data_IF_048274868332
#
_entry.id   IF_048274868332
#
_cell.length_a   1.000
_cell.length_b   1.000
_cell.length_c   1.000
_cell.angle_alpha   90.00
_cell.angle_beta   90.00
_cell.angle_gamma   90.00
#
_symmetry.space_group_name_H-M   'P 1'
#
loop_
_entity.id
_entity.type
_entity.pdbx_description
1 polymer ?
#
# COMPACT_ATOMS: atom_id res chain seq x y z
N UNK A 1 4.78 -8.14 -27.29
CA UNK A 1 4.81 -9.26 -26.87
C UNK A 1 6.00 -10.06 -27.24
N UNK A 2 5.75 -10.24 -29.21
CA UNK A 2 6.72 -10.80 -30.02
C UNK A 2 7.70 -10.77 -29.96
N UNK A 3 8.23 -9.01 -29.85
CA UNK A 3 9.56 -8.79 -29.67
C UNK A 3 10.68 -9.34 -28.35
N UNK A 4 10.06 -8.92 -27.50
CA UNK A 4 10.39 -8.76 -26.07
C UNK A 4 10.87 -10.78 -26.16
N UNK A 5 9.86 -11.72 -26.57
CA UNK A 5 10.48 -13.16 -26.60
C UNK A 5 11.91 -13.46 -27.79
N UNK A 6 11.41 -12.95 -28.57
CA UNK A 6 12.75 -12.39 -30.08
C UNK A 6 13.87 -11.87 -29.56
N UNK A 7 14.17 -10.58 -28.37
CA UNK A 7 15.25 -10.23 -27.46
C UNK A 7 16.03 -11.44 -26.27
N UNK A 8 14.78 -11.97 -25.63
CA UNK A 8 15.13 -12.89 -25.17
C UNK A 8 15.80 -14.34 -25.61
N UNK A 9 15.70 -14.52 -26.88
CA UNK A 9 16.45 -15.74 -27.73
C UNK A 9 17.03 -15.52 -28.34
N UNK A 10 17.65 -13.80 -29.25
CA UNK A 10 18.66 -12.88 -29.22
C UNK A 10 19.83 -12.59 -28.12
N UNK A 11 19.60 -12.81 -27.10
CA UNK A 11 20.64 -12.89 -26.30
C UNK A 11 20.97 -14.26 -25.05
N UNK A 12 20.23 -15.15 -25.86
CA UNK A 12 20.77 -16.68 -25.97
C UNK A 12 20.19 -17.12 -24.21
N UNK A 13 19.01 -16.09 -23.52
CA UNK A 13 18.03 -16.58 -22.26
C UNK A 13 17.14 -17.72 -22.39
N UNK A 14 16.67 -17.74 -23.48
CA UNK A 14 15.83 -19.06 -23.90
C UNK A 14 15.83 -20.12 -23.84
N UNK A 15 15.89 -21.39 -23.25
CA UNK A 15 16.02 -22.62 -23.27
C UNK A 15 14.76 -23.43 -23.16
N UNK A 16 14.83 -24.67 -24.37
CA UNK A 16 13.54 -25.45 -24.58
C UNK A 16 13.42 -26.46 -23.37
N UNK A 17 12.68 -26.58 -22.56
CA UNK A 17 12.46 -27.88 -21.77
C UNK A 17 10.96 -28.39 -21.78
N UNK A 18 11.06 -29.53 -22.25
CA UNK A 18 9.30 -30.11 -21.83
C UNK A 18 8.69 -29.70 -22.79
N UNK A 19 8.47 -29.59 -23.91
CA UNK A 19 8.36 -28.73 -25.24
C UNK A 19 7.50 -26.96 -24.42
N UNK A 20 7.89 -26.36 -23.27
CA UNK A 20 7.62 -25.45 -23.19
C UNK A 20 9.26 -24.21 -23.46
N UNK A 21 9.05 -23.06 -23.73
CA UNK A 21 10.57 -22.52 -23.61
C UNK A 21 10.35 -21.60 -22.01
N UNK A 22 11.51 -21.58 -21.18
CA UNK A 22 12.06 -20.91 -19.84
C UNK A 22 13.16 -20.04 -20.27
N UNK A 23 13.68 -19.28 -19.04
CA UNK A 23 14.93 -18.83 -18.38
C UNK A 23 15.19 -19.65 -17.67
N UNK A 24 16.60 -19.75 -17.55
CA UNK A 24 17.10 -20.44 -16.18
C UNK A 24 18.11 -19.42 -15.53
N UNK A 25 18.27 -19.20 -14.74
CA UNK A 25 18.68 -17.99 -13.76
C UNK A 25 20.08 -18.64 -13.36
N UNK A 26 21.04 -17.79 -13.16
CA UNK A 26 21.91 -18.28 -12.77
C UNK A 26 22.31 -18.36 -11.10
N UNK A 27 23.05 -18.45 -10.21
CA UNK A 27 23.07 -18.85 -8.92
C UNK A 27 23.83 -17.32 -8.71
N UNK A 28 23.17 -17.13 -7.50
CA UNK A 28 23.52 -15.43 -6.91
C UNK A 28 23.83 -16.14 -5.36
N UNK A 29 24.82 -15.15 -4.93
CA UNK A 29 24.99 -14.67 -3.15
C UNK A 29 23.53 -15.07 -2.90
N UNK A 30 22.94 -14.96 -3.35
CA UNK A 30 21.32 -14.74 -2.41
C UNK A 30 20.42 -16.35 -2.92
N UNK A 31 21.45 -16.68 -3.44
CA UNK A 31 20.44 -17.93 -3.63
C UNK A 31 20.60 -18.39 -5.54
N UNK A 32 20.03 -19.96 -5.40
CA UNK A 32 19.41 -19.70 -7.03
C UNK A 32 17.84 -19.63 -7.71
N UNK A 33 17.74 -19.08 -8.76
CA UNK A 33 15.91 -19.01 -8.43
C UNK A 33 15.51 -20.14 -9.71
N UNK A 34 14.31 -20.74 -9.12
CA UNK A 34 13.95 -22.02 -10.51
C UNK A 34 13.43 -21.32 -11.54
N UNK A 35 13.47 -21.68 -12.59
CA UNK A 35 13.40 -21.57 -13.81
C UNK A 35 11.91 -20.79 -14.25
N UNK A 36 11.81 -19.44 -14.97
CA UNK A 36 10.93 -19.11 -15.58
C UNK A 36 10.46 -19.64 -16.65
N UNK A 37 8.63 -19.55 -16.91
CA UNK A 37 8.51 -20.16 -18.27
C UNK A 37 7.82 -19.16 -19.01
N UNK A 38 8.45 -18.60 -20.23
CA UNK A 38 8.28 -17.81 -21.15
C UNK A 38 6.87 -17.54 -21.86
N UNK A 39 7.25 -19.46 -22.48
CA UNK A 39 5.92 -19.62 -23.69
C UNK A 39 5.96 -20.92 -22.95
N UNK A 40 4.71 -21.46 -23.37
CA UNK A 40 3.87 -22.69 -22.94
C UNK A 40 3.79 -23.23 -23.80
N UNK A 41 4.13 -25.01 -23.34
CA UNK A 41 3.68 -26.06 -24.52
C UNK A 41 3.15 -25.75 -25.60
N UNK A 42 2.15 -24.99 -25.23
CA UNK A 42 1.01 -24.94 -26.54
C UNK A 42 1.04 -23.70 -27.51
N UNK A 43 2.33 -23.14 -26.70
CA UNK A 43 2.81 -21.83 -27.32
C UNK A 43 1.46 -20.69 -26.82
N UNK A 44 1.57 -20.25 -25.98
CA UNK A 44 0.71 -19.35 -25.46
C UNK A 44 1.79 -18.53 -24.43
N UNK A 45 1.85 -17.54 -24.74
CA UNK A 45 2.61 -16.35 -23.55
C UNK A 45 2.45 -16.60 -22.14
N UNK A 46 3.21 -16.15 -20.95
CA UNK A 46 2.67 -16.04 -20.02
C UNK A 46 2.42 -14.69 -19.24
N UNK A 47 2.63 -14.73 -18.19
CA UNK A 47 2.21 -13.01 -17.47
C UNK A 47 3.81 -12.58 -17.69
N UNK A 48 4.60 -13.35 -17.28
CA UNK A 48 6.06 -12.95 -17.49
C UNK A 48 6.11 -12.03 -18.71
N UNK A 49 5.96 -12.76 -20.05
CA UNK A 49 6.17 -12.42 -21.55
C UNK A 49 5.31 -11.24 -21.34
N UNK A 50 4.22 -10.76 -20.77
CA UNK A 50 3.12 -9.41 -20.64
C UNK A 50 3.88 -8.23 -19.96
N UNK A 51 4.36 -8.78 -18.87
CA UNK A 51 5.13 -7.78 -17.13
C UNK A 51 6.54 -7.86 -17.94
N UNK A 52 7.62 -8.00 -18.65
CA UNK A 52 8.62 -7.67 -19.61
C UNK A 52 7.88 -6.90 -20.65
N UNK A 53 6.85 -7.20 -21.54
CA UNK A 53 6.73 -5.84 -22.52
C UNK A 53 6.02 -4.66 -21.94
N UNK A 54 5.30 -4.86 -20.30
CA UNK A 54 4.53 -3.57 -20.10
C UNK A 54 6.38 -2.74 -19.09
N UNK A 55 6.90 -3.74 -18.68
CA UNK A 55 8.62 -3.07 -18.11
C UNK A 55 9.13 -2.30 -19.45
N UNK A 56 9.27 -3.19 -20.68
CA UNK A 56 10.24 -2.32 -21.98
C UNK A 56 9.37 -0.79 -22.21
N UNK A 57 7.99 -1.19 -22.63
CA UNK A 57 7.39 -0.07 -22.47
C UNK A 57 7.63 1.50 -21.77
N UNK A 58 7.66 1.33 -20.71
CA UNK A 58 7.82 1.96 -19.28
C UNK A 58 9.43 2.36 -19.48
N UNK A 59 9.86 1.12 -19.34
CA UNK A 59 11.51 2.43 -19.51
C UNK A 59 12.00 2.71 -20.34
N UNK A 60 10.96 2.72 -22.10
CA UNK A 60 11.73 3.20 -23.00
C UNK A 60 10.61 4.56 -23.41
N UNK A 61 9.45 4.71 -22.86
CA UNK A 61 8.89 5.54 -23.02
C UNK A 61 8.83 6.65 -22.16
N UNK A 62 8.78 5.39 -20.61
CA UNK A 62 8.31 6.88 -19.73
C UNK A 62 9.82 7.52 -18.76
N UNK A 63 10.80 6.31 -19.26
CA UNK A 63 12.32 6.31 -18.46
C UNK A 63 12.39 7.29 -17.38
N UNK A 64 11.39 6.19 -15.93
CA UNK A 64 11.26 7.01 -15.00
C UNK A 64 12.68 6.16 -13.82
N UNK A 65 13.06 6.71 -13.13
CA UNK A 65 14.37 6.66 -11.99
C UNK A 65 13.92 5.41 -11.03
N UNK A 66 12.58 5.30 -10.79
CA UNK A 66 12.24 3.94 -10.02
C UNK A 66 10.67 3.80 -10.14
N UNK A 67 10.47 2.67 -10.30
CA UNK A 67 9.37 1.35 -10.70
C UNK A 67 8.65 0.96 -9.45
N UNK A 68 7.38 1.13 -9.16
CA UNK A 68 7.32 0.69 -7.79
C UNK A 68 5.66 -0.39 -8.26
N UNK A 69 6.07 -1.79 -7.65
CA UNK A 69 5.24 -2.59 -8.20
C UNK A 69 4.76 -2.98 -6.69
N UNK A 70 3.50 -2.48 -6.45
CA UNK A 70 2.77 -3.08 -5.38
C UNK A 70 2.24 -4.08 -5.47
N UNK A 71 2.23 -5.32 -4.98
CA UNK A 71 1.44 -6.49 -4.84
C UNK A 71 2.05 -7.55 -3.91
N UNK A 72 0.54 -8.63 -3.65
CA UNK A 72 0.35 -9.24 -2.49
C UNK A 72 2.33 -9.89 -2.66
N UNK A 73 2.67 -10.67 -1.27
CA UNK A 73 3.47 -11.32 -1.05
C UNK A 73 4.02 -12.60 -1.57
N UNK A 74 2.55 -13.37 -1.87
CA UNK A 74 2.48 -14.37 -2.50
C UNK A 74 3.24 -14.48 -3.81
N UNK A 75 3.27 -12.91 -4.73
CA UNK A 75 3.76 -13.35 -5.71
C UNK A 75 4.90 -12.63 -5.56
N UNK A 76 5.96 -13.02 -4.73
CA UNK A 76 7.47 -12.44 -4.34
C UNK A 76 8.72 -13.10 -5.03
N UNK A 77 8.15 -14.39 -5.25
CA UNK A 77 8.98 -15.47 -6.04
C UNK A 77 8.84 -14.88 -7.62
N UNK A 78 7.62 -14.69 -8.07
CA UNK A 78 7.54 -14.44 -9.25
C UNK A 78 8.13 -12.79 -9.94
N UNK A 79 8.19 -11.89 -8.85
CA UNK A 79 8.66 -10.54 -8.99
C UNK A 79 10.49 -10.63 -9.14
N UNK A 80 10.71 -11.37 -8.24
CA UNK A 80 12.03 -11.69 -8.04
C UNK A 80 13.09 -12.49 -9.51
N UNK A 81 12.24 -13.20 -10.21
CA UNK A 81 12.42 -13.77 -11.26
C UNK A 81 12.02 -13.20 -12.61
N UNK A 82 11.35 -12.31 -12.17
CA UNK A 82 10.75 -11.03 -13.59
C UNK A 82 12.30 -9.70 -13.32
N UNK A 83 12.37 -9.26 -11.99
CA UNK A 83 13.47 -8.65 -12.02
C UNK A 83 15.17 -9.12 -13.02
N UNK A 84 15.18 -10.34 -11.99
CA UNK A 84 16.47 -10.84 -12.43
C UNK A 84 16.48 -10.84 -14.02
N UNK A 85 15.19 -11.34 -14.88
CA UNK A 85 14.84 -11.36 -16.51
C UNK A 85 14.99 -10.10 -16.83
N UNK A 86 15.02 -9.02 -16.24
CA UNK A 86 15.14 -7.89 -17.00
C UNK A 86 16.71 -7.40 -16.56
N UNK A 87 17.97 -7.62 -15.36
CA UNK A 87 18.43 -7.44 -15.13
C UNK A 87 19.63 -8.40 -16.21
N UNK A 88 18.96 -10.01 -16.26
CA UNK A 88 20.25 -10.42 -17.38
C UNK A 88 19.37 -9.93 -19.25
N UNK A 89 18.74 -9.09 -19.74
CA UNK A 89 18.42 -8.67 -20.42
C UNK A 89 19.03 -7.35 -20.48
N UNK A 90 19.53 -6.83 -19.35
CA UNK A 90 20.55 -5.37 -19.40
C UNK A 90 19.32 -4.24 -19.59
N UNK A 91 18.19 -4.27 -19.28
CA UNK A 91 17.31 -3.35 -19.20
C UNK A 91 17.08 -2.38 -17.76
N UNK A 92 18.37 -2.89 -16.57
CA UNK A 92 18.17 -2.11 -15.49
C UNK A 92 19.15 -0.84 -15.47
N UNK A 93 19.98 -0.33 -16.42
CA UNK A 93 21.05 0.36 -16.41
C UNK A 93 20.36 1.95 -15.81
N UNK A 94 18.96 2.50 -16.26
CA UNK A 94 18.37 3.67 -15.99
C UNK A 94 17.45 3.76 -14.72
N UNK A 95 16.83 2.00 -14.10
CA UNK A 95 15.52 2.25 -13.22
C UNK A 95 15.99 1.49 -12.33
N UNK A 96 15.41 1.71 -11.16
CA UNK A 96 15.55 0.88 -9.95
C UNK A 96 14.16 0.40 -9.91
N UNK A 97 13.81 -1.05 -9.19
CA UNK A 97 12.87 -1.90 -9.78
C UNK A 97 12.10 -2.14 -8.46
N UNK A 98 11.32 -1.83 -7.72
CA UNK A 98 11.08 -2.20 -6.36
C UNK A 98 9.89 -3.19 -6.19
N UNK A 99 9.60 -4.02 -5.68
CA UNK A 99 8.35 -4.67 -5.45
C UNK A 99 8.11 -4.67 -3.62
N UNK A 100 6.89 -3.77 -3.51
CA UNK A 100 6.41 -3.79 -2.45
C UNK A 100 5.34 -4.72 -2.20
N UNK A 101 5.76 -5.37 -1.44
CA UNK A 101 5.01 -6.91 -0.97
C UNK A 101 4.06 -7.11 0.06
N UNK A 102 2.72 -6.36 0.23
CA UNK A 102 1.66 -6.20 0.83
C UNK A 102 1.43 -7.71 1.36
N UNK A 103 1.17 -7.52 2.71
CA UNK A 103 0.35 -9.04 3.46
C UNK A 103 -0.93 -8.89 2.94
N UNK A 104 -1.48 -10.41 3.15
CA UNK A 104 -2.60 -10.63 2.76
C UNK A 104 -3.87 -10.33 3.84
N UNK A 105 -4.50 -9.37 3.46
CA UNK A 105 -5.98 -9.10 4.07
C UNK A 105 -6.74 -10.83 4.53
N UNK A 106 -7.26 -11.09 5.46
CA UNK A 106 -8.04 -11.83 6.03
C UNK A 106 -9.06 -11.71 7.02
N UNK A 107 -10.09 -12.20 7.08
CA UNK A 107 -11.18 -12.21 8.08
C UNK A 107 -10.90 -12.93 9.34
N UNK A 108 -11.60 -12.77 10.45
CA UNK A 108 -11.67 -13.88 12.02
C UNK A 108 -11.92 -15.48 11.41
N UNK A 109 -12.79 -15.39 10.25
CA UNK A 109 -13.30 -16.76 9.91
C UNK A 109 -12.47 -17.89 8.61
N UNK A 110 -11.60 -17.37 8.52
CA UNK A 110 -10.18 -17.54 7.36
C UNK A 110 -10.15 -16.01 6.06
N UNK A 111 -9.66 -16.42 5.15
CA UNK A 111 -8.61 -16.04 3.79
C UNK A 111 -10.10 -16.02 3.09
N UNK A 112 -9.96 -14.61 2.74
CA UNK A 112 -10.90 -14.20 0.92
C UNK A 112 -10.74 -15.75 0.61
N UNK A 113 -11.75 -16.57 0.48
CA UNK A 113 -11.86 -18.11 -0.33
C UNK A 113 -12.88 -17.82 -1.34
N UNK A 114 -11.97 -17.71 -2.80
CA UNK A 114 -12.77 -17.81 -3.47
C UNK A 114 -12.80 -19.36 -3.93
N UNK A 115 -12.78 -19.77 -3.30
CA UNK A 115 -12.51 -21.64 -3.55
C UNK A 115 -14.09 -21.65 -2.89
N UNK A 116 -14.62 -21.03 -1.74
CA UNK A 116 -15.89 -21.14 -1.74
C UNK A 116 -17.18 -20.26 -1.79
N UNK A 117 -17.04 -19.36 -2.63
CA UNK A 117 -17.44 -18.21 -3.35
C UNK A 117 -18.01 -17.57 -2.86
N UNK A 118 -17.78 -16.88 -1.22
CA UNK A 118 -17.98 -15.95 -0.26
C UNK A 118 -16.86 -14.97 -0.71
N UNK A 119 -16.87 -14.19 -1.55
CA UNK A 119 -15.96 -12.61 -1.97
C UNK A 119 -16.88 -11.92 -1.08
N UNK A 120 -16.49 -10.83 -0.27
CA UNK A 120 -16.73 -9.73 -0.56
C UNK A 120 -16.42 -8.39 -1.07
N UNK A 121 -17.41 -8.17 -1.44
CA UNK A 121 -16.92 -6.96 -2.54
C UNK A 121 -16.64 -5.43 -2.21
N UNK A 122 -15.65 -5.01 -2.35
CA UNK A 122 -15.41 -3.57 -2.15
C UNK A 122 -16.04 -2.60 -1.50
N UNK A 123 -16.88 -2.95 -2.31
CA UNK A 123 -18.39 -1.58 -2.33
C UNK A 123 -18.92 -2.40 -0.75
N UNK A 124 -19.25 -3.52 -0.55
CA UNK A 124 -20.02 -4.19 0.20
C UNK A 124 -18.68 -3.91 2.07
N UNK A 125 -17.87 -3.49 1.54
CA UNK A 125 -16.43 -3.43 2.60
C UNK A 125 -16.95 -1.56 3.24
N UNK A 126 -17.16 -1.10 2.00
CA UNK A 126 -17.26 0.76 2.38
C UNK A 126 -18.50 0.91 2.47
N UNK A 127 -19.14 0.56 2.14
CA UNK A 127 -20.62 0.52 2.45
C UNK A 127 -20.71 0.22 3.53
N UNK A 128 -20.54 -0.81 4.44
CA UNK A 128 -20.60 -1.44 5.67
C UNK A 128 -19.77 -0.45 6.48
N UNK A 129 -18.75 0.25 6.16
CA UNK A 129 -17.80 1.24 7.04
C UNK A 129 -18.54 2.17 7.02
N UNK A 130 -19.20 2.87 6.18
CA UNK A 130 -19.93 4.06 6.48
C UNK A 130 -20.91 3.90 7.53
N UNK A 131 -21.71 3.24 7.02
CA UNK A 131 -22.68 2.27 8.11
C UNK A 131 -22.78 2.39 9.05
N UNK A 132 -21.63 1.63 9.27
CA UNK A 132 -20.66 1.88 11.30
C UNK A 132 -20.51 2.92 11.88
N UNK A 133 -19.71 3.69 10.91
CA UNK A 133 -19.25 5.24 10.96
C UNK A 133 -20.33 6.44 11.13
N UNK A 134 -21.63 5.73 10.59
CA UNK A 134 -23.08 6.65 11.00
C UNK A 134 -23.57 6.01 12.41
N UNK A 135 -23.76 5.05 12.52
CA UNK A 135 -24.30 4.93 13.65
C UNK A 135 -22.98 5.14 14.95
N UNK A 136 -22.12 5.50 14.50
CA UNK A 136 -21.42 5.79 15.91
C UNK A 136 -21.74 7.60 16.02
N UNK A 137 -21.43 8.11 14.60
CA UNK A 137 -22.16 9.57 14.81
C UNK A 137 -23.10 9.99 15.73
N UNK A 138 -24.51 8.97 15.49
CA UNK A 138 -25.82 8.98 15.91
C UNK A 138 -25.78 8.62 17.43
N UNK A 139 -24.77 8.46 17.75
CA UNK A 139 -24.64 8.02 19.29
C UNK A 139 -23.69 9.31 20.22
N UNK A 140 -23.07 9.93 18.59
CA UNK A 140 -22.00 11.02 19.69
C UNK A 140 -22.63 12.10 19.82
N UNK A 141 -22.20 13.05 21.49
CA UNK A 141 -23.08 14.55 21.68
C UNK A 141 -22.35 15.15 19.81
N UNK A 142 -21.42 15.33 19.58
CA UNK A 142 -20.97 16.01 18.40
C UNK A 142 -22.30 15.86 17.21
N UNK A 143 -22.46 14.61 16.69
CA UNK A 143 -23.86 14.23 16.08
C UNK A 143 -24.65 14.76 16.50
N UNK A 144 -25.37 15.97 17.92
CA UNK A 144 -26.30 16.16 17.83
C UNK A 144 -26.54 17.73 17.04
N UNK A 145 -25.25 18.21 16.75
CA UNK A 145 -25.34 19.43 16.13
C UNK A 145 -25.63 19.43 14.68
N UNK A 146 -25.68 18.24 13.78
CA UNK A 146 -25.24 17.98 12.35
C UNK A 146 -26.37 17.18 12.25
N UNK A 147 -27.14 18.44 10.85
CA UNK A 147 -28.09 17.66 9.66
C UNK A 147 -27.94 16.66 9.25
N UNK A 148 -28.54 16.60 8.48
CA UNK A 148 -28.76 14.67 8.01
C UNK A 148 -27.22 14.42 6.86
N UNK A 149 -27.36 15.47 6.15
CA UNK A 149 -26.35 15.90 4.75
C UNK A 149 -25.40 15.84 5.48
N UNK A 150 -24.73 16.75 6.49
CA UNK A 150 -23.72 16.90 7.23
C UNK A 150 -23.15 15.29 7.81
N UNK A 151 -24.09 14.81 8.60
CA UNK A 151 -23.83 13.80 9.04
C UNK A 151 -23.26 12.54 7.93
N UNK A 152 -24.24 12.51 6.97
CA UNK A 152 -23.67 11.92 5.88
C UNK A 152 -22.23 11.80 5.33
N UNK A 153 -21.75 13.47 5.20
CA UNK A 153 -20.63 13.49 5.12
C UNK A 153 -19.41 13.01 6.43
N UNK A 154 -19.48 13.34 6.75
CA UNK A 154 -18.84 12.65 8.16
C UNK A 154 -18.59 11.06 8.21
N UNK A 155 -19.68 10.48 8.13
CA UNK A 155 -19.90 9.12 8.10
C UNK A 155 -18.87 8.50 7.09
N UNK A 156 -19.06 9.02 5.85
CA UNK A 156 -18.59 8.69 4.79
C UNK A 156 -16.57 9.13 4.64
N UNK A 157 -16.35 10.21 5.37
CA UNK A 157 -15.08 10.44 5.85
C UNK A 157 -14.08 9.45 6.93
N UNK A 158 -15.41 8.96 7.98
CA UNK A 158 -14.82 8.51 9.18
C UNK A 158 -14.67 7.17 8.47
N UNK A 159 -15.81 6.67 7.51
CA UNK A 159 -15.62 5.10 7.35
C UNK A 159 -14.65 4.81 6.65
N UNK A 160 -14.61 5.88 5.30
CA UNK A 160 -13.50 5.28 4.28
C UNK A 160 -11.84 5.77 4.57
N UNK A 161 -12.19 6.74 5.65
CA UNK A 161 -10.31 6.78 6.68
C UNK A 161 -9.97 6.17 7.31
N UNK A 162 -11.36 5.06 8.41
CA UNK A 162 -11.00 3.71 9.36
C UNK A 162 -10.09 3.23 8.38
N UNK A 163 -11.04 2.14 7.02
CA UNK A 163 -10.73 1.02 6.54
C UNK A 163 -9.03 1.55 5.71
N UNK A 164 -8.84 2.62 5.12
CA UNK A 164 -7.55 3.39 4.40
C UNK A 164 -6.54 3.39 6.00
N UNK A 165 -6.83 3.56 6.81
CA UNK A 165 -5.69 3.95 8.00
C UNK A 165 -5.63 2.72 8.72
N UNK A 166 -6.55 1.82 8.45
CA UNK A 166 -6.40 0.30 9.51
C UNK A 166 -5.72 -0.57 8.37
N UNK A 167 -5.30 -0.31 6.76
CA UNK A 167 -4.60 -0.95 5.92
C UNK A 167 -3.15 -0.26 6.07
N UNK A 168 -2.84 0.96 5.59
CA UNK A 168 -1.64 1.62 6.59
C UNK A 168 -1.21 1.46 7.73
N UNK A 169 -1.97 1.48 8.67
CA UNK A 169 -1.16 1.47 10.16
C UNK A 169 -0.36 -0.08 9.92
N UNK A 170 -0.11 -0.56 8.64
CA UNK A 170 0.89 -1.55 9.45
C UNK A 170 1.75 -2.13 8.44
N UNK A 171 2.88 -3.02 9.08
CA UNK A 171 4.12 -2.71 8.26
C UNK A 171 3.60 -3.21 7.10
N UNK A 172 4.46 -2.96 5.65
CA UNK A 172 4.20 -4.02 4.79
C UNK A 172 4.91 -4.96 4.78
N UNK A 173 4.06 -5.68 4.10
CA UNK A 173 4.22 -7.52 4.47
C UNK A 173 3.64 -8.51 5.30
N UNK A 174 3.22 -7.40 6.24
CA UNK A 174 2.50 -8.14 7.48
C UNK A 174 1.01 -8.78 7.17
N UNK A 175 0.35 -10.17 7.14
CA UNK A 175 -0.89 -10.33 6.68
C UNK A 175 -2.32 -9.82 7.92
N UNK A 176 -2.87 -9.01 7.37
CA UNK A 176 -4.14 -7.92 8.35
C UNK A 176 -5.20 -8.47 8.53
N UNK A 177 -5.18 -9.15 9.69
CA UNK A 177 -6.86 -9.47 10.21
C UNK A 177 -7.70 -8.49 10.33
N UNK A 178 -8.82 -8.29 9.51
CA UNK A 178 -9.80 -7.45 9.18
C UNK A 178 -10.83 -7.50 10.25
N UNK A 179 -11.03 -6.64 10.90
CA UNK A 179 -11.57 -6.44 12.28
C UNK A 179 -11.93 -5.34 12.84
N UNK A 180 -13.83 -5.10 12.35
CA UNK A 180 -14.18 -4.22 12.28
C UNK A 180 -14.54 -3.15 14.04
N UNK A 181 -14.08 -3.83 14.69
CA UNK A 181 -14.01 -3.42 16.39
C UNK A 181 -12.79 -2.82 16.45
N UNK A 182 -11.43 -3.25 16.11
CA UNK A 182 -10.45 -2.47 15.74
C UNK A 182 -10.15 -1.35 14.59
N UNK A 183 -11.29 -1.84 14.16
CA UNK A 183 -11.14 -0.02 12.71
C UNK A 183 -11.58 0.66 13.52
N UNK A 184 -12.57 0.50 14.27
CA UNK A 184 -13.30 2.07 14.44
C UNK A 184 -13.36 2.25 15.93
N UNK A 185 -12.03 1.79 16.33
CA UNK A 185 -12.10 2.00 17.90
C UNK A 185 -11.32 3.49 18.20
N UNK A 186 -12.26 3.96 19.56
CA UNK A 186 -12.42 5.86 19.83
C UNK A 186 -10.93 5.94 20.03
N UNK A 187 -10.06 5.28 20.53
CA UNK A 187 -8.84 5.52 21.19
C UNK A 187 -7.85 4.60 20.71
N UNK A 188 -6.37 5.76 21.36
CA UNK A 188 -5.40 4.83 20.46
C UNK A 188 -5.10 4.59 19.45
N UNK A 189 -4.60 4.35 18.24
CA UNK A 189 -3.90 4.61 16.98
C UNK A 189 -4.92 3.99 16.20
N UNK A 190 -5.98 4.89 15.74
CA UNK A 190 -7.09 4.60 14.34
C UNK A 190 -7.54 6.14 13.54
N UNK A 191 -8.02 5.57 12.54
CA UNK A 191 -8.18 7.01 11.98
C UNK A 191 -9.91 7.44 12.57
N UNK A 192 -10.45 7.23 13.45
CA UNK A 192 -11.77 7.96 14.34
C UNK A 192 -11.19 8.69 15.19
N UNK A 193 -10.67 8.15 15.78
CA UNK A 193 -9.61 8.92 16.83
C UNK A 193 -8.45 10.28 16.54
N UNK A 194 -8.24 9.67 15.28
CA UNK A 194 -6.89 11.26 14.79
C UNK A 194 -8.13 11.89 14.10
N UNK A 195 -9.09 11.53 13.41
CA UNK A 195 -10.25 12.60 12.78
C UNK A 195 -10.39 13.62 14.00
N UNK A 196 -10.91 12.78 15.18
CA UNK A 196 -11.47 13.58 16.11
C UNK A 196 -10.69 14.39 17.26
N UNK A 197 -9.24 13.91 17.18
CA UNK A 197 -8.22 14.34 17.54
C UNK A 197 -7.99 15.84 16.96
N UNK A 198 -7.29 15.50 15.38
CA UNK A 198 -7.91 16.81 14.40
C UNK A 198 -8.55 18.04 14.89
N UNK A 199 -9.69 17.52 14.85
CA UNK A 199 -11.09 18.38 14.85
C UNK A 199 -11.30 19.00 16.40
N UNK A 200 -10.70 18.41 17.71
CA UNK A 200 -10.46 19.14 18.87
C UNK A 200 -9.24 19.83 19.08
N UNK A 201 -8.54 19.81 17.69
CA UNK A 201 -7.05 20.95 17.97
C UNK A 201 -7.44 22.11 16.92
N UNK A 202 -8.49 21.68 15.80
CA UNK A 202 -9.04 23.16 15.18
C UNK A 202 -9.69 23.97 15.97
N UNK A 203 -10.86 23.13 16.77
CA UNK A 203 -11.94 23.61 17.69
C UNK A 203 -10.86 24.63 18.89
N UNK A 204 -9.82 24.48 19.27
CA UNK A 204 -9.06 25.04 20.47
C UNK A 204 -8.51 25.87 19.98
N UNK A 205 -7.50 26.06 18.39
CA UNK A 205 -7.10 26.89 17.70
C UNK A 205 -8.23 28.06 17.29
N UNK A 206 -9.56 27.79 16.59
CA UNK A 206 -10.16 28.87 16.59
C UNK A 206 -10.84 29.80 17.95
N UNK A 207 -10.86 28.99 18.72
CA UNK A 207 -11.03 29.83 20.31
C UNK A 207 -9.77 30.51 20.59
N UNK A 208 -8.29 30.20 20.08
CA UNK A 208 -7.44 30.68 20.47
C UNK A 208 -7.04 31.63 19.89
N UNK A 209 -7.54 32.34 18.31
CA UNK A 209 -7.36 33.41 17.47
C UNK A 209 -7.85 34.65 17.96
N UNK A 210 -8.66 34.99 19.15
CA UNK A 210 -8.84 35.88 20.03
C UNK A 210 -7.62 36.66 20.83
N UNK A 211 -6.70 35.84 21.03
CA UNK A 211 -5.50 36.35 21.92
C UNK A 211 -4.55 36.27 21.52
N UNK A 212 -3.85 37.65 21.44
CA UNK A 212 -2.42 38.06 20.53
C UNK A 212 -1.46 37.45 21.55
N UNK A 213 -0.53 36.44 20.44
CA UNK A 213 0.84 35.70 20.80
C UNK A 213 1.08 37.26 22.16
N UNK A 214 1.88 36.68 22.92
CA UNK A 214 2.81 37.31 23.99
C UNK A 214 4.62 37.02 23.53
N UNK A 215 4.98 38.66 23.45
CA UNK A 215 6.39 38.54 22.76
C UNK A 215 7.33 37.62 23.37
N UNK A 216 7.22 37.04 24.54
CA UNK A 216 7.84 36.50 25.58
C UNK A 216 7.10 35.21 25.68
N UNK A 217 7.62 33.77 25.11
CA UNK A 217 6.95 32.38 25.26
C UNK A 217 7.62 31.40 26.28
N UNK A 218 7.62 31.49 27.56
CA UNK A 218 8.01 30.36 28.16
C UNK A 218 7.55 29.18 28.20
N UNK A 219 8.16 28.24 27.56
CA UNK A 219 7.29 26.85 27.18
C UNK A 219 7.84 25.90 28.34
N UNK A 220 6.86 25.35 28.73
CA UNK A 220 6.94 23.95 29.62
C UNK A 220 7.28 22.74 29.20
N UNK A 221 7.31 21.75 30.06
CA UNK A 221 8.27 21.13 29.46
C UNK A 221 7.47 20.16 28.22
N UNK A 222 5.83 20.21 29.02
CA UNK A 222 5.23 19.34 27.30
C UNK A 222 4.70 19.97 26.31
N UNK A 223 4.61 21.13 26.54
CA UNK A 223 4.81 22.28 25.18
C UNK A 223 6.13 22.37 24.07
N UNK A 224 7.09 21.91 25.26
CA UNK A 224 8.49 21.88 24.40
C UNK A 224 8.52 20.16 24.04
N UNK A 225 8.07 19.02 24.43
CA UNK A 225 8.04 17.75 23.82
C UNK A 225 7.13 17.93 21.99
N UNK A 226 6.01 18.55 22.29
CA UNK A 226 4.75 18.69 21.28
C UNK A 226 5.66 19.40 20.09
N UNK A 227 6.44 20.51 20.40
CA UNK A 227 7.07 21.12 19.33
C UNK A 227 8.57 20.58 18.86
N UNK A 228 8.83 19.84 19.53
CA UNK A 228 10.39 18.70 19.46
C UNK A 228 9.85 17.30 18.39
N UNK A 229 8.29 16.96 18.55
CA UNK A 229 7.65 16.11 18.18
C UNK A 229 7.27 16.67 16.92
N UNK A 230 6.99 17.79 16.27
CA UNK A 230 6.29 18.34 14.80
C UNK A 230 7.64 18.71 14.10
N UNK A 231 9.12 18.73 14.81
CA UNK A 231 10.03 19.12 13.75
C UNK A 231 11.04 17.80 13.07
N UNK A 232 10.17 16.44 13.80
CA UNK A 232 10.57 15.41 13.12
C UNK A 232 9.47 15.19 12.14
N UNK A 233 8.64 15.40 11.97
CA UNK A 233 7.45 15.30 10.60
C UNK A 233 8.43 14.67 9.51
N UNK A 234 8.98 15.76 8.83
CA UNK A 234 10.08 16.00 7.79
C UNK A 234 10.58 14.54 7.27
N UNK A 235 11.29 14.39 9.21
CA UNK A 235 12.56 13.24 8.84
C UNK A 235 11.39 11.76 8.81
N UNK A 236 10.62 11.70 9.17
CA UNK A 236 9.59 10.23 9.35
C UNK A 236 9.03 10.32 7.53
N UNK A 237 8.98 11.37 7.05
CA UNK A 237 8.42 11.32 5.62
C UNK A 237 9.82 10.94 4.57
N UNK A 238 10.49 11.43 4.83
CA UNK A 238 11.63 10.72 4.43
C UNK A 238 12.03 9.07 4.55
N UNK A 239 12.14 9.14 6.01
CA UNK A 239 11.93 7.09 5.88
C UNK A 239 11.11 6.69 5.48
N UNK A 240 10.19 7.25 5.67
CA UNK A 240 8.57 6.18 5.10
C UNK A 240 8.84 5.95 3.67
N UNK A 241 9.12 7.35 2.97
CA UNK A 241 9.46 6.99 1.62
C UNK A 241 10.49 5.83 1.14
N UNK A 242 11.65 5.98 1.72
CA UNK A 242 12.75 4.79 1.79
C UNK A 242 12.44 3.83 1.76
N UNK A 243 11.97 3.70 2.87
CA UNK A 243 11.45 2.09 3.49
C UNK A 243 9.61 1.91 2.42
N UNK A 244 9.33 2.69 1.41
CA UNK A 244 7.90 2.32 1.19
C UNK A 244 6.75 2.03 2.38
N UNK A 245 7.46 2.40 3.35
CA UNK A 245 6.33 2.20 4.62
C UNK A 245 5.56 3.39 5.41
N UNK A 246 4.41 3.37 4.78
CA UNK A 246 3.39 4.56 5.28
C UNK A 246 2.81 4.33 6.90
N UNK A 247 3.19 3.43 7.77
CA UNK A 247 2.72 2.98 8.72
C UNK A 247 3.86 3.61 10.02
N UNK A 248 4.76 4.37 9.10
CA UNK A 248 5.76 5.43 9.32
C UNK A 248 4.85 6.90 9.89
N UNK A 249 4.14 7.04 9.16
CA UNK A 249 3.53 8.31 8.97
C UNK A 249 2.47 8.56 9.98
#
# INVERSE_FOLDING_TARGET
>A
MSAVIEEIRKKGLLVKSQGAKIIEFPSTSSGSLPPAIVVKSDGATTYLTRDLAAIRFRTTEWQPDILIYEVGSDQTLYFRQLFETVRLLGWKENSEFVHVAHGLMRFEHGKMSTRKGETVSLEEVLNGAISKARAIIDRSETGRGLDSHEKEKVAKAVGIGAVKYFDLMHQPGTDIIFDWEKIFVLEGNSAPYLQYTVARANSVLEKGRKSSPKEKIALNPEELAVLRGLTRFSEIIVIAAKNYSPNLL
#
